data_IF_161031878891
#
_entry.id   IF_161031878891
#
_cell.length_a   1.000
_cell.length_b   1.000
_cell.length_c   1.000
_cell.angle_alpha   90.00
_cell.angle_beta   90.00
_cell.angle_gamma   90.00
#
_symmetry.space_group_name_H-M   'P 1'
#
loop_
_entity.id
_entity.type
_entity.pdbx_description
1 polymer ?
#
# COMPACT_ATOMS: atom_id res chain seq x y z
N UNK A 1 -33.13 15.21 21.14
CA UNK A 1 -33.43 14.13 20.09
C UNK A 1 -33.32 13.65 19.36
N UNK A 2 -33.37 12.07 19.54
CA UNK A 2 -32.23 11.39 18.63
C UNK A 2 -30.98 11.05 18.83
N UNK A 3 -30.43 10.44 19.88
CA UNK A 3 -28.93 9.73 19.52
C UNK A 3 -29.17 8.33 18.83
N UNK A 4 -28.33 7.78 18.33
CA UNK A 4 -28.28 6.66 17.65
C UNK A 4 -26.23 6.88 17.30
N UNK A 5 -26.27 6.06 18.34
CA UNK A 5 -25.36 4.58 18.78
C UNK A 5 -24.26 4.17 17.69
N UNK A 6 -23.08 4.04 18.53
CA UNK A 6 -22.01 3.27 18.13
C UNK A 6 -22.07 1.59 18.53
N UNK A 7 -23.48 1.47 17.51
CA UNK A 7 -23.83 -0.10 17.33
C UNK A 7 -22.81 -0.72 16.87
N UNK A 8 -22.27 -1.70 17.84
CA UNK A 8 -20.98 -2.14 17.40
C UNK A 8 -22.12 -3.57 16.87
N UNK A 9 -22.14 -3.80 15.86
CA UNK A 9 -22.88 -4.65 14.87
C UNK A 9 -22.09 -5.86 15.17
N UNK A 10 -22.39 -7.22 15.51
CA UNK A 10 -21.21 -8.40 15.38
C UNK A 10 -21.10 -8.82 13.70
N UNK A 11 -20.30 -9.47 13.96
CA UNK A 11 -19.67 -10.04 12.18
C UNK A 11 -21.28 -10.41 11.60
N UNK A 12 -22.19 -11.27 12.10
CA UNK A 12 -22.85 -12.16 11.80
C UNK A 12 -23.61 -10.56 10.88
N UNK A 13 -24.16 -9.64 11.38
CA UNK A 13 -24.84 -8.73 11.30
C UNK A 13 -24.45 -8.05 9.85
N UNK A 14 -23.33 -7.65 9.98
CA UNK A 14 -22.12 -7.24 9.40
C UNK A 14 -22.72 -8.10 8.11
N UNK A 15 -22.49 -8.91 8.31
CA UNK A 15 -22.48 -10.47 6.97
C UNK A 15 -23.57 -10.02 6.21
N UNK A 16 -25.15 -9.67 7.16
CA UNK A 16 -26.12 -9.86 6.12
C UNK A 16 -26.56 -8.43 5.67
N UNK A 17 -25.38 -7.51 5.98
CA UNK A 17 -25.79 -6.53 5.30
C UNK A 17 -24.61 -5.96 4.22
N UNK A 18 -23.75 -6.90 4.08
CA UNK A 18 -22.87 -7.10 3.21
C UNK A 18 -23.18 -6.91 1.48
N UNK A 19 -23.02 -6.04 0.73
CA UNK A 19 -23.07 -6.27 -0.92
C UNK A 19 -22.97 -8.10 -1.34
N UNK A 20 -22.02 -8.66 -0.71
CA UNK A 20 -21.94 -10.41 -0.83
C UNK A 20 -22.35 -10.89 -0.14
N UNK A 21 -23.62 -10.66 0.17
CA UNK A 21 -24.88 -11.66 0.96
C UNK A 21 -24.84 -12.94 0.58
N UNK A 22 -25.41 -12.25 -0.88
CA UNK A 22 -25.44 -13.56 -2.09
C UNK A 22 -24.67 -14.42 -2.61
N UNK A 23 -23.39 -13.95 -2.49
CA UNK A 23 -22.18 -15.01 -2.57
C UNK A 23 -22.21 -16.26 -1.37
N UNK A 24 -22.40 -17.52 -2.05
CA UNK A 24 -22.42 -18.42 -1.13
C UNK A 24 -20.69 -18.49 -1.09
N UNK A 25 -19.96 -17.54 0.23
CA UNK A 25 -18.71 -18.02 0.34
C UNK A 25 -18.98 -17.72 2.32
N UNK A 26 -18.08 -19.26 2.45
CA UNK A 26 -17.77 -19.32 3.84
C UNK A 26 -16.16 -18.68 4.31
N UNK A 27 -16.28 -17.07 4.47
CA UNK A 27 -14.97 -16.96 5.28
C UNK A 27 -15.05 -18.15 6.49
N UNK A 28 -13.56 -17.98 7.12
CA UNK A 28 -12.74 -18.93 7.98
C UNK A 28 -12.60 -18.32 9.09
N UNK A 29 -12.87 -18.83 10.75
CA UNK A 29 -12.99 -17.97 11.31
C UNK A 29 -11.90 -17.22 11.96
N UNK A 30 -10.90 -17.90 10.79
CA UNK A 30 -9.44 -17.29 11.30
C UNK A 30 -8.45 -17.27 10.13
N UNK A 31 -7.99 -15.86 9.62
CA UNK A 31 -7.43 -15.41 8.26
C UNK A 31 -6.02 -15.00 8.62
N UNK A 32 -5.14 -15.58 8.06
CA UNK A 32 -3.65 -14.52 8.06
C UNK A 32 -3.46 -14.82 6.47
N UNK A 33 -3.14 -13.70 5.74
CA UNK A 33 -2.60 -13.64 4.35
C UNK A 33 -1.35 -14.08 4.34
N UNK A 34 -0.50 -14.30 5.24
CA UNK A 34 1.12 -15.10 4.77
C UNK A 34 0.71 -16.46 4.75
N UNK A 35 -0.34 -17.09 5.92
CA UNK A 35 -0.70 -18.16 5.59
C UNK A 35 -1.17 -18.98 4.04
N UNK A 36 -1.73 -18.19 3.94
CA UNK A 36 -2.85 -18.17 2.76
C UNK A 36 -2.08 -17.98 1.37
N UNK A 37 -1.11 -16.87 0.88
CA UNK A 37 -0.37 -17.24 0.11
C UNK A 37 1.64 -16.79 0.56
N UNK A 38 1.88 -18.48 0.95
CA UNK A 38 3.17 -18.62 1.34
C UNK A 38 4.40 -18.34 0.26
N UNK A 39 3.92 -18.62 -1.07
CA UNK A 39 4.88 -17.96 -1.85
C UNK A 39 5.18 -16.89 -1.99
N UNK A 40 4.26 -15.44 -1.35
CA UNK A 40 4.16 -14.62 -1.45
C UNK A 40 5.13 -13.51 -0.48
N UNK A 41 6.60 -13.69 -0.50
CA UNK A 41 7.11 -13.50 0.44
C UNK A 41 7.01 -11.27 1.24
N UNK A 42 6.53 -10.80 0.37
CA UNK A 42 6.22 -9.52 0.37
C UNK A 42 5.07 -9.61 1.53
N UNK A 43 4.38 -10.14 2.00
CA UNK A 43 3.22 -9.94 2.28
C UNK A 43 3.66 -9.82 4.04
N UNK A 44 4.76 -10.94 4.36
CA UNK A 44 5.23 -10.96 5.66
C UNK A 44 6.47 -9.80 5.86
N UNK A 45 6.76 -9.05 4.84
CA UNK A 45 7.65 -8.26 5.12
C UNK A 45 7.36 -6.66 5.27
N UNK A 46 8.64 -6.54 6.45
CA UNK A 46 7.96 -4.76 7.07
C UNK A 46 9.25 -3.47 6.50
N UNK A 47 7.89 -2.65 6.01
CA UNK A 47 9.17 -1.84 5.43
C UNK A 47 9.12 -0.54 6.51
N UNK A 48 10.46 0.42 6.64
CA UNK A 48 10.64 1.25 7.35
C UNK A 48 10.25 2.86 6.73
N UNK A 49 9.12 3.64 6.89
CA UNK A 49 8.85 5.58 6.36
C UNK A 49 10.03 5.90 6.97
N UNK A 50 10.53 5.75 8.02
CA UNK A 50 11.28 6.28 8.57
C UNK A 50 11.03 7.77 9.26
N UNK A 51 11.68 8.67 9.27
CA UNK A 51 10.79 9.94 9.55
C UNK A 51 10.41 11.25 8.83
N UNK A 52 9.38 10.17 7.96
CA UNK A 52 8.59 11.26 7.13
C UNK A 52 7.40 10.38 6.97
N UNK A 53 6.37 11.92 6.90
CA UNK A 53 4.54 11.13 6.76
C UNK A 53 4.24 10.50 5.64
N UNK A 54 4.71 9.20 4.87
CA UNK A 54 5.01 8.86 4.06
C UNK A 54 4.35 7.66 3.78
N UNK A 55 3.80 7.20 5.14
CA UNK A 55 2.95 5.85 5.61
C UNK A 55 1.65 5.64 4.02
N UNK A 56 0.88 6.75 3.81
CA UNK A 56 0.05 6.72 2.55
C UNK A 56 0.41 6.22 1.03
N UNK A 57 1.71 6.37 0.77
CA UNK A 57 2.48 6.01 0.02
C UNK A 57 2.96 4.57 -0.03
N UNK A 58 3.14 4.03 1.52
CA UNK A 58 3.98 2.71 1.85
C UNK A 58 3.08 1.60 1.89
N UNK A 59 1.76 1.78 2.66
CA UNK A 59 1.10 1.27 2.98
C UNK A 59 -0.01 0.61 1.44
N UNK A 60 0.27 1.42 0.41
CA UNK A 60 -0.34 1.49 -0.99
C UNK A 60 0.55 0.40 -1.91
N UNK A 61 2.02 1.10 -1.66
CA UNK A 61 3.30 0.21 -2.68
C UNK A 61 3.09 -1.38 -1.67
N UNK A 62 2.92 -1.44 -0.71
CA UNK A 62 3.24 -2.45 0.42
C UNK A 62 2.13 -3.64 -0.51
N UNK A 63 0.91 -3.39 -0.31
CA UNK A 63 -0.36 -4.16 -0.24
C UNK A 63 -0.20 -4.07 -2.61
N UNK A 64 -0.02 -3.33 -2.96
CA UNK A 64 -0.09 -3.42 -4.69
C UNK A 64 1.21 -4.18 -4.78
N UNK A 65 2.28 -4.77 -4.05
CA UNK A 65 3.31 -5.59 -4.86
C UNK A 65 3.07 -6.98 -4.24
N UNK A 66 2.25 -6.87 -2.87
CA UNK A 66 1.82 -8.41 -2.58
C UNK A 66 0.16 -9.04 -3.46
N UNK A 67 -0.68 -7.76 -3.98
CA UNK A 67 -1.24 -8.20 -5.02
C UNK A 67 -1.01 -9.00 -6.26
N UNK A 68 0.12 -8.23 -6.84
CA UNK A 68 1.16 -8.50 -8.24
C UNK A 68 1.13 -10.08 -7.59
N UNK A 69 1.78 -10.63 -6.74
CA UNK A 69 2.25 -11.70 -6.35
C UNK A 69 1.03 -12.76 -6.11
N UNK A 70 -0.15 -12.53 -5.33
CA UNK A 70 -1.11 -12.91 -5.07
C UNK A 70 -1.73 -13.58 -6.72
N UNK A 71 -2.03 -12.22 -7.48
CA UNK A 71 -2.90 -12.57 -8.57
C UNK A 71 -2.05 -13.20 -9.86
N UNK A 72 -0.68 -13.57 -9.37
CA UNK A 72 0.23 -14.51 -10.70
C UNK A 72 0.69 -15.55 -9.93
N UNK A 73 0.17 -15.58 -8.47
CA UNK A 73 0.30 -16.82 -7.69
C UNK A 73 1.50 -17.17 -7.86
N UNK A 74 2.64 -16.15 -7.13
CA UNK A 74 3.85 -16.35 -6.78
C UNK A 74 4.79 -15.75 -8.20
N UNK A 75 4.39 -16.15 -9.38
CA UNK A 75 5.11 -15.97 -10.53
C UNK A 75 5.98 -14.71 -10.87
N UNK A 76 5.42 -13.79 -10.02
CA UNK A 76 5.58 -12.06 -10.36
C UNK A 76 5.59 -11.66 -8.83
N UNK A 77 7.14 -11.71 -8.26
CA UNK A 77 7.01 -10.71 -7.02
C UNK A 77 7.93 -9.78 -6.74
N UNK A 78 7.11 -8.38 -7.68
CA UNK A 78 7.66 -7.29 -7.52
C UNK A 78 7.77 -6.49 -5.81
N UNK A 79 9.21 -6.02 -5.62
CA UNK A 79 8.81 -4.94 -4.64
C UNK A 79 8.47 -3.39 -5.14
N UNK A 80 7.47 -3.10 -5.26
CA UNK A 80 7.60 -1.27 -5.70
C UNK A 80 8.08 -0.21 -5.25
N UNK A 81 8.41 0.93 -5.76
CA UNK A 81 8.36 1.83 -5.13
C UNK A 81 7.75 2.92 -4.04
N UNK A 82 7.88 3.24 -3.09
CA UNK A 82 7.29 3.84 -2.18
C UNK A 82 7.75 5.16 -2.48
N UNK A 83 9.25 5.59 -3.07
CA UNK A 83 9.34 6.59 -3.29
C UNK A 83 9.06 7.06 -4.64
N UNK A 84 8.96 6.49 -5.79
CA UNK A 84 8.03 6.92 -7.08
C UNK A 84 6.69 7.85 -6.46
N UNK A 85 5.92 6.61 -5.82
CA UNK A 85 4.56 7.61 -5.48
C UNK A 85 4.86 8.47 -4.69
N UNK A 86 5.45 8.46 -3.94
CA UNK A 86 6.11 10.09 -2.91
C UNK A 86 6.50 11.31 -3.46
N UNK A 87 7.45 10.79 -4.72
CA UNK A 87 8.31 11.65 -5.60
C UNK A 87 7.26 12.49 -6.64
N UNK A 88 6.58 11.45 -7.18
CA UNK A 88 6.18 11.69 -8.55
C UNK A 88 4.69 12.00 -8.68
N UNK A 89 3.90 11.53 -7.40
CA UNK A 89 2.35 11.45 -7.81
C UNK A 89 2.14 13.06 -6.79
N UNK A 90 1.80 13.96 -8.07
CA UNK A 90 1.49 14.97 -7.18
C UNK A 90 0.42 15.51 -7.01
N UNK A 91 -0.81 14.69 -7.24
CA UNK A 91 -2.16 14.83 -6.93
C UNK A 91 -2.49 13.79 -5.66
N UNK A 92 -1.09 13.53 -5.68
CA UNK A 92 -1.58 12.46 -3.92
C UNK A 92 -1.41 13.04 -2.81
N UNK A 93 -0.80 13.99 -2.53
CA UNK A 93 -0.65 14.99 -1.56
C UNK A 93 0.56 15.92 -1.25
N UNK A 94 1.29 16.03 -0.70
CA UNK A 94 2.50 16.55 0.07
C UNK A 94 4.08 15.85 0.67
N UNK A 95 4.01 14.71 -0.49
CA UNK A 95 5.24 13.78 0.34
C UNK A 95 5.22 13.74 1.82
N UNK A 96 5.79 13.73 2.42
CA UNK A 96 6.16 13.78 3.92
C UNK A 96 5.57 14.33 4.79
N UNK A 97 4.76 15.53 3.97
CA UNK A 97 4.01 15.83 4.95
C UNK A 97 2.30 15.40 5.06
N UNK A 98 2.32 13.79 4.56
CA UNK A 98 0.64 13.56 4.33
C UNK A 98 0.51 13.50 3.00
N UNK A 99 -0.44 12.79 2.55
CA UNK A 99 -0.95 12.19 2.02
C UNK A 99 -2.42 11.33 1.21
N UNK A 100 -2.84 11.18 0.40
CA UNK A 100 -3.94 10.40 0.09
C UNK A 100 -4.03 8.91 -0.19
N UNK A 101 -4.64 7.88 0.53
CA UNK A 101 -4.06 6.52 0.05
C UNK A 101 -4.96 6.29 -1.33
N UNK A 102 -6.15 6.24 -1.58
CA UNK A 102 -6.85 6.22 -2.46
C UNK A 102 -6.25 7.10 -3.97
N UNK A 103 -5.44 7.98 -3.79
CA UNK A 103 -5.07 9.07 -4.77
C UNK A 103 -3.74 7.93 -5.52
N UNK A 104 -2.71 7.43 -4.53
CA UNK A 104 -1.66 6.58 -4.51
C UNK A 104 -2.22 5.29 -5.53
N UNK A 105 -3.50 4.47 -5.25
CA UNK A 105 -3.83 3.54 -5.94
C UNK A 105 -4.05 4.24 -7.79
N UNK A 106 -5.12 5.34 -7.53
CA UNK A 106 -5.12 5.97 -8.91
C UNK A 106 -3.91 6.21 -9.81
N UNK A 107 -3.01 6.47 -8.77
CA UNK A 107 -1.89 6.71 -9.63
C UNK A 107 -0.91 5.22 -10.17
N UNK A 108 -1.47 4.62 -9.56
CA UNK A 108 -0.86 2.94 -9.79
C UNK A 108 -1.18 2.88 -11.14
N UNK A 109 -2.70 2.91 -11.30
CA UNK A 109 -3.95 2.78 -12.68
C UNK A 109 -3.13 3.30 -13.41
N UNK A 110 -3.01 4.98 -13.34
CA UNK A 110 -3.06 5.80 -14.54
C UNK A 110 -1.41 5.75 -15.06
N UNK A 111 -0.62 5.31 -14.38
CA UNK A 111 0.67 5.50 -14.12
C UNK A 111 1.78 4.71 -14.23
N UNK A 112 1.12 3.71 -14.17
CA UNK A 112 1.85 2.92 -12.95
C UNK A 112 3.04 3.01 -11.58
N UNK A 113 3.77 2.15 -11.29
CA UNK A 113 5.14 2.32 -10.31
C UNK A 113 5.98 1.48 -10.53
N UNK A 114 7.07 2.04 -10.32
CA UNK A 114 8.61 1.47 -10.94
C UNK A 114 8.65 0.59 -9.38
N UNK A 115 9.83 -0.41 -9.82
CA UNK A 115 10.19 -1.64 -8.54
C UNK A 115 10.91 -0.40 -7.83
N UNK A 116 11.26 -0.45 -6.39
CA UNK A 116 12.29 0.24 -5.70
C UNK A 116 12.01 -0.55 -4.70
N UNK A 117 13.12 -0.93 -3.64
CA UNK A 117 13.59 -2.08 -2.48
C UNK A 117 13.80 -0.85 -1.65
N UNK A 118 14.03 -1.43 -0.41
CA UNK A 118 14.66 -0.80 1.07
C UNK A 118 16.02 0.24 0.61
N UNK A 119 16.15 0.91 1.14
CA UNK A 119 17.28 2.26 1.63
C UNK A 119 18.80 1.27 1.93
N UNK A 120 19.48 0.96 0.76
CA UNK A 120 20.66 0.52 0.20
C UNK A 120 20.84 -0.40 0.04
N UNK A 121 19.73 -0.96 -0.26
CA UNK A 121 19.86 -2.15 -0.80
C UNK A 121 20.05 -2.04 -2.65
N UNK A 122 21.14 -2.56 -3.12
CA UNK A 122 22.03 -2.26 -3.99
C UNK A 122 21.13 -2.66 -5.19
N UNK A 123 19.74 -3.17 -5.45
CA UNK A 123 19.10 -3.04 -6.36
C UNK A 123 18.18 -1.49 -6.53
N UNK A 124 18.01 -0.65 -5.82
CA UNK A 124 17.64 0.22 -6.10
C UNK A 124 18.49 1.76 -5.44
N UNK A 125 18.76 2.13 -6.69
CA UNK A 125 20.26 3.85 -5.94
C UNK A 125 19.09 4.80 -5.79
N UNK A 126 18.60 4.68 -4.81
CA UNK A 126 18.00 5.79 -3.92
C UNK A 126 18.11 6.62 -2.66
N UNK A 127 18.88 7.58 -3.10
CA UNK A 127 19.12 7.86 -1.58
C UNK A 127 18.23 8.29 -0.11
N UNK A 128 19.06 8.90 0.79
CA UNK A 128 18.41 8.63 2.22
C UNK A 128 17.46 9.63 2.10
N UNK A 129 16.06 9.57 2.60
CA UNK A 129 15.44 10.30 2.91
C UNK A 129 15.93 11.61 3.46
N UNK A 130 16.36 12.91 2.82
CA UNK A 130 16.90 13.86 3.12
C UNK A 130 16.25 14.59 4.71
N UNK A 131 16.47 14.26 5.61
CA UNK A 131 16.02 15.32 6.79
C UNK A 131 16.25 16.66 6.52
N UNK A 132 16.55 17.19 5.73
CA UNK A 132 16.39 18.96 5.54
C UNK A 132 15.32 18.95 5.01
N UNK A 133 14.66 20.18 5.34
CA UNK A 133 13.44 20.93 5.50
C UNK A 133 13.45 21.70 3.90
N UNK A 134 12.56 21.59 3.60
CA UNK A 134 12.21 22.12 1.94
C UNK A 134 12.75 22.10 0.90
N UNK A 135 11.92 20.91 -0.10
CA UNK A 135 12.47 21.07 -2.07
C UNK A 135 13.52 20.11 -2.52
N UNK A 136 13.61 18.73 -1.74
CA UNK A 136 14.39 18.07 -2.64
C UNK A 136 13.84 16.24 -3.24
N UNK A 137 12.56 16.99 -3.08
CA UNK A 137 11.43 15.25 -3.53
C UNK A 137 11.03 15.75 -4.83
N UNK A 138 11.21 16.67 -5.75
CA UNK A 138 11.01 16.79 -6.80
C UNK A 138 11.74 16.35 -7.80
N UNK A 139 12.83 15.93 -7.74
CA UNK A 139 13.86 15.80 -8.64
C UNK A 139 14.19 14.08 -9.28
N UNK A 140 13.59 13.42 -8.53
CA UNK A 140 13.97 11.78 -8.47
C UNK A 140 12.84 10.90 -9.07
N UNK A 141 12.09 11.97 -10.30
CA UNK A 141 10.99 10.80 -10.54
C UNK A 141 11.79 10.03 -11.62
N UNK A 142 11.56 8.67 -11.46
CA UNK A 142 12.03 7.69 -12.29
C UNK A 142 11.58 7.79 -13.58
N UNK A 143 12.20 7.87 -14.41
CA UNK A 143 11.46 8.17 -15.95
C UNK A 143 11.20 5.76 -15.95
N UNK A 144 9.69 6.00 -16.09
CA UNK A 144 9.17 5.46 -16.79
C UNK A 144 9.18 4.72 -18.39
#
# INVERSE_FOLDING_TARGET
MLGVEEVWFSARTLKSLSSTRFLNISLPDEFDARAWWPACESIGFIRDQSSCGSCWAFGAVEAMSDRICIASRGNITPTLSADDVLACCESCGYGCRGGYPDKAWEYWVENGVVTGGEYKNNVSTMYPFSTNRAQRQRRFCCMK
#
